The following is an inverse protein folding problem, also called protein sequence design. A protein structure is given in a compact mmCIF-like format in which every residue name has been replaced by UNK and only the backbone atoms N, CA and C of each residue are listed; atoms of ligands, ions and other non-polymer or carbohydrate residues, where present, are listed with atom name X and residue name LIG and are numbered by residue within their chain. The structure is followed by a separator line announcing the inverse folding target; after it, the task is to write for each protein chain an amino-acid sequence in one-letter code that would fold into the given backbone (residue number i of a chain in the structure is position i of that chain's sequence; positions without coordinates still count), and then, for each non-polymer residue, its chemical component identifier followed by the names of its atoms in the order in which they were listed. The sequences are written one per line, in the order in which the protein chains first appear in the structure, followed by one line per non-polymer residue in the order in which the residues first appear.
data_IF_294628536118
#
_entry.id   IF_294628536118
#
_cell.length_a   1.000
_cell.length_b   1.000
_cell.length_c   1.000
_cell.angle_alpha   90.00
_cell.angle_beta   90.00
_cell.angle_gamma   90.00
#
_symmetry.space_group_name_H-M   'P 1'
#
loop_
_entity.id
_entity.type
_entity.pdbx_description
1 polymer ?
#
# COMPACT_ATOMS: atom_id res chain seq x y z
N UNK A 1 -23.84 12.71 -21.32
CA UNK A 1 -24.01 11.14 -21.25
C UNK A 1 -24.82 11.11 -19.63
N UNK A 2 -25.22 11.95 -18.63
CA UNK A 2 -25.24 12.13 -16.89
C UNK A 2 -26.88 10.98 -16.91
N UNK A 3 -27.07 10.08 -16.15
CA UNK A 3 -28.26 9.89 -15.17
C UNK A 3 -28.29 8.20 -15.93
N UNK A 4 -28.18 8.28 -16.96
CA UNK A 4 -28.69 6.47 -17.88
C UNK A 4 -28.00 5.42 -17.62
N UNK A 5 -26.16 5.57 -17.48
CA UNK A 5 -25.62 4.44 -17.68
C UNK A 5 -25.57 3.92 -16.23
N UNK A 6 -25.86 4.45 -15.30
CA UNK A 6 -25.15 4.34 -13.57
C UNK A 6 -26.73 3.03 -13.54
N UNK A 7 -27.61 2.25 -14.32
CA UNK A 7 -28.51 1.72 -13.93
C UNK A 7 -28.52 0.14 -14.88
N UNK A 8 -27.17 0.11 -15.84
CA UNK A 8 -26.50 -0.72 -16.87
C UNK A 8 -25.90 -1.46 -16.60
N UNK A 9 -26.18 -2.71 -14.99
CA UNK A 9 -25.42 -3.42 -14.46
C UNK A 9 -24.60 -4.38 -14.85
N UNK A 10 -25.10 -4.81 -15.84
CA UNK A 10 -25.39 -5.98 -16.63
C UNK A 10 -24.12 -5.85 -17.99
N UNK A 11 -23.99 -4.39 -18.47
CA UNK A 11 -23.68 -4.08 -19.61
C UNK A 11 -21.64 -4.29 -19.53
N UNK A 12 -21.12 -5.16 -19.96
CA UNK A 12 -19.89 -6.07 -20.17
C UNK A 12 -18.81 -4.76 -21.50
N UNK A 13 -19.60 -4.31 -22.14
CA UNK A 13 -18.62 -3.86 -23.70
C UNK A 13 -19.62 -2.55 -23.41
N UNK A 14 -18.63 -1.50 -23.85
CA UNK A 14 -18.84 0.01 -23.72
C UNK A 14 -17.87 0.85 -24.95
N UNK A 15 -18.55 0.84 -25.79
CA UNK A 15 -17.98 1.79 -27.25
C UNK A 15 -18.23 3.12 -27.21
N UNK A 16 -17.58 4.12 -26.95
CA UNK A 16 -17.44 5.90 -27.05
C UNK A 16 -16.83 6.36 -27.55
N UNK A 17 -16.04 5.66 -28.55
CA UNK A 17 -15.08 6.16 -29.00
C UNK A 17 -15.84 7.60 -29.98
N UNK A 18 -14.70 8.26 -30.57
CA UNK A 18 -15.24 9.50 -32.11
C UNK A 18 -16.25 10.51 -30.98
N UNK A 19 -16.66 10.74 -29.57
CA UNK A 19 -17.43 11.22 -29.50
C UNK A 19 -17.28 12.50 -28.63
N UNK A 20 -17.75 13.39 -28.12
CA UNK A 20 -17.64 14.96 -27.20
C UNK A 20 -17.71 14.77 -25.96
N UNK A 21 -17.19 13.62 -25.80
CA UNK A 21 -16.81 14.02 -24.13
C UNK A 21 -15.87 14.92 -23.34
N UNK A 22 -15.90 15.37 -22.56
CA UNK A 22 -14.72 16.87 -22.35
C UNK A 22 -14.30 16.25 -20.83
N UNK A 23 -15.51 16.01 -20.04
CA UNK A 23 -15.72 16.24 -18.64
C UNK A 23 -15.02 14.60 -18.16
N UNK A 24 -13.75 14.31 -18.08
CA UNK A 24 -13.56 13.05 -17.60
C UNK A 24 -13.89 12.57 -16.25
N UNK A 25 -13.81 13.52 -14.91
CA UNK A 25 -14.45 12.63 -13.79
C UNK A 25 -16.19 12.69 -13.74
N UNK A 26 -17.02 13.38 -14.57
CA UNK A 26 -18.46 13.05 -15.22
C UNK A 26 -18.63 12.25 -15.59
N UNK A 27 -17.79 11.64 -16.67
CA UNK A 27 -17.92 10.32 -17.54
C UNK A 27 -17.82 9.62 -16.58
N UNK A 28 -16.66 9.24 -15.63
CA UNK A 28 -16.35 8.08 -15.00
C UNK A 28 -16.76 7.87 -13.68
N UNK A 29 -17.87 8.82 -13.23
CA UNK A 29 -18.64 8.75 -12.16
C UNK A 29 -20.11 8.24 -12.53
N UNK A 30 -20.31 8.59 -13.35
CA UNK A 30 -21.37 7.83 -14.45
C UNK A 30 -21.42 6.23 -14.55
N UNK A 31 -20.27 5.75 -15.15
CA UNK A 31 -19.36 4.73 -15.24
C UNK A 31 -19.29 3.62 -14.22
N UNK A 32 -19.12 4.43 -13.33
CA UNK A 32 -18.69 3.62 -11.82
C UNK A 32 -20.09 2.60 -11.43
N UNK A 33 -21.24 3.06 -11.78
CA UNK A 33 -22.34 2.29 -11.38
C UNK A 33 -22.24 0.94 -12.29
N UNK A 34 -21.60 1.18 -13.48
CA UNK A 34 -21.59 0.01 -14.43
C UNK A 34 -20.42 -1.47 -13.57
N UNK A 35 -20.77 -2.15 -12.99
CA UNK A 35 -20.17 -3.11 -11.93
C UNK A 35 -19.71 -4.25 -13.07
N UNK A 36 -20.01 -4.91 -13.85
CA UNK A 36 -20.15 -5.67 -14.79
C UNK A 36 -19.06 -5.40 -16.55
N UNK A 37 -18.68 -4.02 -16.36
CA UNK A 37 -18.34 -3.39 -17.55
C UNK A 37 -16.60 -3.98 -18.01
N UNK A 38 -16.58 -4.36 -18.43
CA UNK A 38 -14.87 -4.96 -18.68
C UNK A 38 -14.16 -4.04 -19.73
N UNK A 39 -14.86 -4.08 -21.20
CA UNK A 39 -14.19 -3.26 -22.09
C UNK A 39 -15.04 -2.03 -22.37
N UNK A 40 -14.10 -0.90 -22.40
CA UNK A 40 -14.23 0.20 -22.68
C UNK A 40 -13.71 0.99 -23.63
N UNK A 41 -14.11 1.60 -24.43
CA UNK A 41 -13.20 2.65 -25.95
C UNK A 41 -14.12 3.82 -25.43
N UNK A 42 -13.39 4.68 -25.27
CA UNK A 42 -13.12 6.75 -25.34
C UNK A 42 -12.09 7.18 -26.07
N UNK A 43 -11.42 6.50 -26.87
CA UNK A 43 -10.09 7.27 -27.84
C UNK A 43 -11.30 8.01 -28.65
N UNK A 44 -10.38 9.38 -28.92
CA UNK A 44 -11.63 10.05 -30.18
C UNK A 44 -12.48 10.89 -28.97
N UNK A 45 -11.76 10.58 -28.31
CA UNK A 45 -13.31 12.25 -27.40
C UNK A 45 -11.94 13.73 -26.59
N UNK A 46 -12.61 14.27 -26.46
CA UNK A 46 -11.29 15.42 -25.62
C UNK A 46 -10.76 15.04 -24.77
N UNK A 47 -11.71 14.22 -23.50
CA UNK A 47 -10.88 13.49 -22.40
C UNK A 47 -9.89 12.89 -22.76
N UNK A 48 -9.58 12.18 -23.80
CA UNK A 48 -8.73 11.37 -23.88
C UNK A 48 -7.45 12.24 -23.91
N UNK A 49 -7.43 13.52 -24.31
CA UNK A 49 -5.96 14.11 -24.14
C UNK A 49 -5.63 14.41 -22.78
N UNK A 50 -6.21 14.34 -22.11
CA UNK A 50 -5.84 14.63 -20.48
C UNK A 50 -4.33 13.28 -20.05
N UNK A 51 -3.12 13.64 -19.69
CA UNK A 51 -2.27 12.57 -19.68
C UNK A 51 -3.00 11.52 -18.67
N UNK A 52 -3.61 11.94 -17.79
CA UNK A 52 -3.59 11.28 -16.86
C UNK A 52 -4.84 10.31 -16.62
N UNK A 53 -5.80 10.46 -17.94
CA UNK A 53 -6.75 10.14 -18.50
C UNK A 53 -6.76 8.21 -17.46
N UNK A 54 -5.58 7.63 -19.00
CA UNK A 54 -5.63 6.25 -18.44
C UNK A 54 -5.61 5.97 -17.11
N UNK A 55 -4.88 6.66 -16.49
CA UNK A 55 -4.80 6.22 -14.78
C UNK A 55 -5.80 6.67 -14.29
N UNK A 56 -6.41 7.22 -14.28
CA UNK A 56 -7.66 7.94 -14.10
C UNK A 56 -8.90 6.47 -13.75
N UNK A 57 -9.03 6.82 -15.37
CA UNK A 57 -10.05 5.38 -15.58
C UNK A 57 -9.80 3.85 -15.09
N UNK A 58 -8.83 3.93 -14.79
CA UNK A 58 -8.45 2.85 -14.22
C UNK A 58 -8.28 2.27 -13.02
N UNK A 59 -7.62 3.56 -12.03
CA UNK A 59 -8.15 3.74 -10.33
C UNK A 59 -9.52 3.48 -9.95
N UNK A 60 -10.86 4.40 -11.19
CA UNK A 60 -12.20 4.45 -10.75
C UNK A 60 -12.81 3.18 -11.62
N UNK A 61 -12.75 2.61 -12.05
CA UNK A 61 -13.11 1.68 -13.11
C UNK A 61 -11.89 0.25 -12.62
N UNK A 62 -12.26 -0.32 -11.74
CA UNK A 62 -10.98 -1.60 -11.55
C UNK A 62 -11.78 -2.41 -12.19
N UNK A 63 -12.68 -3.17 -12.71
CA UNK A 63 -13.86 -3.55 -13.43
C UNK A 63 -13.36 -3.88 -14.84
N UNK A 64 -12.52 -3.01 -15.42
CA UNK A 64 -12.17 -2.53 -16.97
C UNK A 64 -11.12 -3.71 -17.23
N UNK A 65 -11.11 -3.90 -18.23
CA UNK A 65 -9.07 -5.21 -17.85
C UNK A 65 -9.38 -4.81 -19.84
N UNK A 66 -9.96 -3.99 -20.57
CA UNK A 66 -8.94 -3.63 -21.56
C UNK A 66 -9.57 -2.04 -21.88
N UNK A 67 -9.26 -1.24 -22.21
CA UNK A 67 -9.08 0.12 -22.28
C UNK A 67 -8.81 0.53 -23.70
N UNK A 68 -9.27 1.05 -24.38
CA UNK A 68 -8.74 1.85 -25.53
C UNK A 68 -8.01 0.72 -26.58
N UNK A 69 -8.84 -0.54 -26.40
CA UNK A 69 -8.25 -1.56 -27.29
C UNK A 69 -6.84 -1.93 -26.81
N UNK A 70 -6.25 -1.56 -25.61
CA UNK A 70 -4.85 -1.84 -24.11
C UNK A 70 -5.14 -2.58 -23.66
N UNK A 71 -4.85 -3.70 -23.42
CA UNK A 71 -5.19 -4.55 -22.18
C UNK A 71 -4.64 -3.54 -20.93
N UNK A 72 -5.26 -3.45 -19.40
CA UNK A 72 -4.69 -2.82 -18.54
C UNK A 72 -3.94 -4.13 -17.75
N UNK A 73 -2.45 -3.58 -17.65
CA UNK A 73 -1.81 -4.31 -17.26
C UNK A 73 -1.35 -3.87 -15.58
N UNK A 74 -0.83 -5.03 -14.73
CA UNK A 74 -0.89 -4.60 -13.33
C UNK A 74 0.04 -3.53 -12.61
N UNK A 75 1.00 -3.49 -13.36
CA UNK A 75 2.00 -1.82 -13.38
C UNK A 75 1.11 -0.96 -13.38
N UNK A 76 0.05 -0.81 -14.10
CA UNK A 76 -0.51 0.71 -14.01
C UNK A 76 -1.93 0.34 -12.76
N UNK A 77 -2.40 -0.59 -12.75
CA UNK A 77 -3.11 -0.62 -11.22
C UNK A 77 -2.27 -0.32 -10.12
N UNK A 78 -1.14 -1.00 -10.36
CA UNK A 78 -0.59 -0.42 -8.98
C UNK A 78 -0.35 1.30 -8.93
N UNK A 79 0.08 1.49 -10.48
CA UNK A 79 0.95 3.23 -10.58
C UNK A 79 -0.42 3.96 -9.99
N UNK A 80 -1.84 3.41 -10.38
CA UNK A 80 -2.90 4.44 -10.47
C UNK A 80 -3.15 4.06 -8.73
N UNK A 81 -2.66 3.33 -8.15
CA UNK A 81 -3.37 2.75 -6.74
C UNK A 81 -2.32 4.04 -6.02
N UNK A 82 -0.84 4.27 -5.97
CA UNK A 82 -0.13 4.56 -5.76
C UNK A 82 -0.55 6.31 -5.51
N UNK A 83 -0.78 6.49 -7.05
CA UNK A 83 -1.41 8.16 -7.10
C UNK A 83 -2.35 8.44 -6.73
N UNK A 84 -3.62 8.02 -6.74
CA UNK A 84 -4.78 8.46 -5.89
C UNK A 84 -5.42 7.59 -4.28
N UNK A 85 -4.01 6.73 -4.27
CA UNK A 85 -4.72 6.38 -2.55
C UNK A 85 -3.26 5.82 -1.82
N UNK A 86 -2.35 6.87 -1.74
CA UNK A 86 -0.74 7.03 -0.67
C UNK A 86 -1.04 5.84 0.57
N UNK A 87 -2.25 6.26 1.12
CA UNK A 87 -2.64 5.28 2.20
C UNK A 87 -2.76 3.58 2.15
N UNK A 88 -3.87 3.41 1.29
CA UNK A 88 -4.00 1.72 0.60
C UNK A 88 -2.77 1.52 0.42
N UNK A 89 -1.90 2.00 -0.80
CA UNK A 89 -0.75 1.55 -1.30
C UNK A 89 0.32 1.48 -0.25
N UNK A 90 0.78 2.28 1.17
CA UNK A 90 1.30 2.34 2.02
C UNK A 90 1.22 0.93 2.54
N UNK A 91 -0.26 0.38 3.43
CA UNK A 91 -0.85 -0.08 3.80
C UNK A 91 -0.05 -1.94 3.06
N UNK A 92 -0.41 -1.56 1.97
CA UNK A 92 -0.19 -2.97 1.34
C UNK A 92 1.47 -3.02 0.99
N UNK A 93 2.37 -2.33 1.01
CA UNK A 93 3.70 -2.44 1.10
C UNK A 93 4.03 -2.65 2.68
N UNK A 94 3.31 -2.29 3.40
CA UNK A 94 3.89 -2.52 4.94
C UNK A 94 3.28 -3.73 5.31
N UNK A 95 2.67 -4.60 4.70
CA UNK A 95 1.98 -5.99 5.32
C UNK A 95 3.11 -6.85 4.56
N UNK A 96 4.15 -7.23 6.28
CA UNK A 96 4.79 -8.25 5.76
C UNK A 96 4.41 -9.11 7.00
N UNK A 97 4.45 -10.41 6.94
CA UNK A 97 4.43 -11.37 7.83
C UNK A 97 4.34 -10.95 9.72
N UNK A 98 3.66 -9.88 10.21
CA UNK A 98 3.76 -10.25 11.39
C UNK A 98 4.40 -8.94 12.00
N UNK A 99 4.52 -7.82 11.23
CA UNK A 99 4.54 -6.21 11.25
C UNK A 99 4.23 -5.05 10.92
N UNK A 100 3.91 -4.20 11.52
CA UNK A 100 3.32 -2.89 10.83
C UNK A 100 4.51 -2.33 10.99
N UNK A 101 4.96 -2.20 9.68
CA UNK A 101 6.30 -0.79 9.40
C UNK A 101 5.64 1.10 9.45
N UNK A 102 6.01 1.25 10.27
CA UNK A 102 5.48 3.15 10.71
C UNK A 102 6.64 3.34 9.98
N UNK A 103 6.91 4.00 8.94
CA UNK A 103 7.72 4.94 8.26
C UNK A 103 7.31 5.86 7.22
N UNK A 104 7.38 6.76 7.86
CA UNK A 104 6.61 8.10 7.28
C UNK A 104 7.72 8.09 6.32
N UNK A 105 7.61 8.01 4.91
CA UNK A 105 8.52 8.24 3.47
C UNK A 105 8.21 9.29 3.19
N UNK A 106 8.24 10.22 3.11
CA UNK A 106 8.72 11.96 2.17
C UNK A 106 9.77 11.24 1.11
N UNK A 107 8.38 11.54 0.06
CA UNK A 107 8.85 11.77 -1.51
C UNK A 107 10.62 12.24 -1.52
N UNK A 108 11.43 11.11 -2.22
CA UNK A 108 11.97 11.74 -3.43
C UNK A 108 12.20 10.21 -4.65
N UNK A 109 12.29 10.95 -5.96
CA UNK A 109 12.45 10.38 -7.01
C UNK A 109 13.96 9.70 -7.06
N UNK A 110 14.16 8.60 -7.70
CA UNK A 110 15.58 8.38 -8.02
C UNK A 110 15.69 7.47 -9.04
N UNK A 111 15.91 7.06 -10.19
CA UNK A 111 15.85 6.12 -11.25
C UNK A 111 16.84 4.81 -11.36
N UNK A 112 16.59 3.86 -11.29
CA UNK A 112 17.32 2.93 -12.38
C UNK A 112 18.53 1.53 -11.52
N UNK A 113 18.36 0.65 -11.75
CA UNK A 113 19.21 -0.67 -11.53
C UNK A 113 19.98 -1.37 -10.65
N UNK A 114 19.28 -2.43 -10.25
CA UNK A 114 19.87 -3.28 -9.50
C UNK A 114 21.15 -3.90 -10.14
N UNK A 115 22.03 -3.64 -9.33
CA UNK A 115 23.34 -4.10 -9.15
C UNK A 115 23.73 -4.01 -7.96
N UNK A 116 24.12 -4.44 -6.49
CA UNK A 116 24.82 -4.59 -5.54
C UNK A 116 26.09 -4.63 -5.88
N UNK A 117 27.13 -4.31 -5.36
CA UNK A 117 27.81 -4.73 -4.18
C UNK A 117 28.31 -3.75 -3.34
N UNK A 118 28.22 -4.40 -1.43
CA UNK A 118 28.74 -3.66 -0.60
C UNK A 118 29.23 -2.17 -0.83
N UNK A 119 28.77 -1.52 0.16
CA UNK A 119 28.95 -0.31 1.55
C UNK A 119 30.96 0.38 1.34
N UNK A 120 30.14 1.44 0.94
CA UNK A 120 30.91 2.47 1.61
C UNK A 120 29.92 3.79 1.66
N UNK A 121 29.97 4.06 2.63
CA UNK A 121 29.39 5.53 2.79
C UNK A 121 30.05 6.64 2.91
N UNK A 122 30.38 7.27 1.75
CA UNK A 122 30.48 8.49 1.22
C UNK A 122 29.85 9.61 2.22
N UNK A 123 30.31 10.05 3.29
CA UNK A 123 29.72 11.41 4.04
C UNK A 123 30.15 12.88 2.90
N UNK A 124 29.03 13.88 2.23
CA UNK A 124 28.95 14.51 1.64
C UNK A 124 29.57 15.56 2.82
N UNK A 125 30.28 16.43 2.10
CA UNK A 125 31.11 17.86 3.16
C UNK A 125 30.21 18.87 2.92
N UNK A 126 29.93 19.47 4.16
CA UNK A 126 29.78 20.35 4.28
C UNK A 126 28.52 21.47 3.46
N UNK A 127 27.16 21.80 3.82
CA UNK A 127 26.37 22.80 3.42
C UNK A 127 26.22 24.07 4.24
N UNK A 128 26.60 25.08 4.14
CA UNK A 128 26.60 26.46 4.81
C UNK A 128 25.32 26.89 4.49
N UNK A 129 24.84 27.42 6.06
CA UNK A 129 23.59 28.68 6.15
C UNK A 129 22.54 29.00 5.25
N UNK A 130 21.19 28.58 5.06
CA UNK A 130 20.48 29.53 5.08
C UNK A 130 19.47 29.22 6.15
N UNK A 131 19.07 30.52 6.51
CA UNK A 131 18.20 30.81 7.95
C UNK A 131 16.81 30.48 7.28
N UNK A 132 15.79 29.06 7.73
CA UNK A 132 14.61 29.21 7.63
C UNK A 132 13.85 27.83 7.69
N UNK A 133 14.69 27.40 8.72
CA UNK A 133 14.09 25.69 8.53
C UNK A 133 13.54 25.52 10.25
N UNK A 134 12.81 26.01 10.86
CA UNK A 134 12.54 26.09 12.01
C UNK A 134 10.99 25.07 12.48
N UNK A 135 10.78 24.40 11.02
CA UNK A 135 9.89 23.09 11.23
C UNK A 135 10.54 21.93 10.41
N UNK A 136 12.10 21.74 10.92
CA UNK A 136 12.79 20.26 10.46
C UNK A 136 12.32 19.33 11.61
N UNK A 137 11.81 18.45 11.38
CA UNK A 137 12.26 16.63 11.70
C UNK A 137 12.81 16.56 13.35
N UNK A 138 11.59 16.69 14.84
CA UNK A 138 12.61 16.36 16.00
C UNK A 138 12.63 14.84 16.41
N UNK A 139 12.86 13.99 14.97
CA UNK A 139 13.04 13.07 15.09
C UNK A 139 14.34 12.41 14.24
N UNK A 140 14.86 12.88 13.63
CA UNK A 140 16.77 13.09 12.80
C UNK A 140 17.46 13.69 13.69
N UNK A 141 17.90 13.97 14.95
CA UNK A 141 19.03 14.21 15.65
C UNK A 141 19.00 13.04 17.11
N UNK A 142 19.74 12.26 16.68
CA UNK A 142 20.38 11.41 18.12
C UNK A 142 21.72 12.15 18.04
N UNK A 143 21.81 13.01 19.05
CA UNK A 143 23.70 13.61 19.09
C UNK A 143 24.38 12.00 20.08
N UNK A 144 24.20 11.15 19.41
CA UNK A 144 25.75 10.42 20.17
C UNK A 144 27.22 10.73 19.38
N UNK A 145 27.87 11.30 20.33
CA UNK A 145 29.10 11.63 20.13
C UNK A 145 29.79 11.00 19.80
N UNK A 146 29.61 9.25 20.69
CA UNK A 146 30.41 7.88 20.82
C UNK A 146 29.74 7.17 20.17
N UNK A 147 29.93 6.26 18.84
CA UNK A 147 29.31 5.43 18.56
C UNK A 147 29.09 3.85 19.13
N UNK A 148 29.79 3.53 20.73
CA UNK A 148 29.39 2.46 21.36
C UNK A 148 28.08 3.19 22.14
N UNK A 149 28.14 3.85 22.90
CA UNK A 149 26.64 4.71 23.32
C UNK A 149 25.65 4.61 22.57
N UNK A 150 25.31 4.61 21.76
CA UNK A 150 24.62 4.43 20.33
C UNK A 150 24.35 3.10 19.93
N UNK A 151 25.29 2.39 19.83
CA UNK A 151 24.91 0.93 20.43
C UNK A 151 24.61 0.14 21.63
N UNK A 152 25.13 0.91 22.23
CA UNK A 152 24.74 0.19 23.93
C UNK A 152 22.97 0.29 23.90
N UNK A 153 22.57 1.67 23.75
CA UNK A 153 21.41 2.27 23.74
C UNK A 153 20.46 1.23 22.93
N UNK A 154 20.93 1.21 21.91
CA UNK A 154 20.15 0.72 20.81
C UNK A 154 19.96 -1.16 21.00
N UNK A 155 21.17 -1.49 21.92
CA UNK A 155 21.07 -2.39 22.51
C UNK A 155 20.29 -2.66 23.50
N UNK A 156 20.12 -1.88 24.40
CA UNK A 156 19.16 -1.85 25.52
C UNK A 156 17.83 -1.42 25.22
N UNK A 157 17.39 -1.22 24.24
CA UNK A 157 15.71 -0.46 23.94
C UNK A 157 15.60 -1.54 22.78
N UNK A 158 15.74 -2.47 22.73
CA UNK A 158 14.96 -3.49 22.28
C UNK A 158 13.86 -4.62 22.87
N UNK A 159 12.79 -4.34 22.54
CA UNK A 159 11.76 -4.65 23.04
C UNK A 159 12.12 -6.09 23.29
N UNK A 160 11.90 -6.53 24.33
CA UNK A 160 11.86 -8.07 25.13
C UNK A 160 11.23 -9.23 24.10
N UNK A 161 11.72 -10.01 23.41
CA UNK A 161 11.08 -10.88 22.94
C UNK A 161 11.13 -11.87 23.31
N UNK A 162 9.85 -12.51 23.83
CA UNK A 162 8.84 -13.51 23.93
C UNK A 162 8.55 -14.32 23.43
N UNK A 163 8.79 -15.05 23.82
CA UNK A 163 8.16 -16.96 22.84
C UNK A 163 7.41 -17.59 23.85
N UNK A 164 6.21 -17.78 23.72
CA UNK A 164 5.61 -18.98 24.75
C UNK A 164 5.21 -20.24 23.77
N UNK A 165 5.44 -21.60 24.50
CA UNK A 165 4.95 -22.80 23.76
C UNK A 165 3.93 -23.42 24.54
N UNK A 166 2.98 -23.66 24.08
CA UNK A 166 1.78 -24.47 24.50
C UNK A 166 1.67 -25.98 23.75
N UNK A 167 1.76 -27.01 25.27
CA UNK A 167 1.58 -28.50 24.46
C UNK A 167 -0.04 -28.86 23.75
N UNK A 168 -0.19 -28.74 22.52
CA UNK A 168 -1.68 -28.47 21.86
C UNK A 168 -1.86 -30.37 22.26
N UNK A 169 -1.29 -31.25 22.16
CA UNK A 169 -1.68 -32.33 22.52
C UNK A 169 -2.56 -32.10 23.83
N UNK A 170 -2.46 -31.35 25.02
CA UNK A 170 -3.23 -31.25 25.71
C UNK A 170 -4.68 -30.23 25.55
N UNK A 171 -4.70 -29.42 24.70
CA UNK A 171 -5.48 -28.66 24.36
C UNK A 171 -6.84 -29.49 23.70
N UNK A 172 -7.67 -29.37 24.19
CA UNK A 172 -8.97 -29.77 23.98
C UNK A 172 -9.34 -29.06 22.35
N UNK A 173 -9.70 -30.13 21.62
CA UNK A 173 -10.32 -29.75 20.35
C UNK A 173 -11.77 -28.95 20.25
N UNK A 174 -12.36 -28.63 19.33
CA UNK A 174 -13.57 -27.57 19.35
C UNK A 174 -14.60 -29.23 19.46
N UNK A 175 -14.43 -30.33 19.42
CA UNK A 175 -15.53 -31.62 19.25
C UNK A 175 -15.44 -31.84 20.56
N UNK A 176 -14.37 -31.86 21.40
CA UNK A 176 -14.28 -32.51 22.65
C UNK A 176 -14.90 -31.51 23.94
N UNK A 177 -14.71 -29.91 23.28
CA UNK A 177 -15.13 -28.80 24.09
C UNK A 177 -17.01 -28.87 24.43
N UNK A 178 -17.49 -29.29 23.28
CA UNK A 178 -18.98 -29.67 23.25
C UNK A 178 -19.63 -30.46 23.64
N UNK A 179 -18.91 -31.96 23.71
CA UNK A 179 -19.11 -33.32 24.84
C UNK A 179 -18.75 -32.84 26.34
N UNK A 180 -17.76 -32.21 26.44
CA UNK A 180 -17.12 -32.34 28.25
C UNK A 180 -17.90 -31.35 28.55
N UNK A 181 -18.54 -31.44 29.87
CA UNK A 181 -18.97 -30.36 30.85
C UNK A 181 -18.10 -30.23 31.70
N UNK A 182 -16.73 -30.01 31.52
CA UNK A 182 -15.92 -30.37 32.30
C UNK A 182 -14.76 -28.81 32.66
N UNK A 183 -14.58 -27.95 33.65
CA UNK A 183 -13.71 -26.97 33.85
C UNK A 183 -12.39 -27.10 33.39
N UNK A 184 -12.10 -26.20 32.08
CA UNK A 184 -11.19 -26.26 31.65
C UNK A 184 -10.01 -26.16 32.44
N UNK A 185 -9.10 -27.18 32.99
CA UNK A 185 -7.68 -26.63 33.87
C UNK A 185 -7.00 -25.86 33.17
N UNK A 186 -6.00 -24.84 33.66
CA UNK A 186 -5.50 -23.79 33.21
C UNK A 186 -4.27 -24.77 32.19
N UNK A 187 -3.86 -24.71 31.30
CA UNK A 187 -2.55 -24.81 30.42
C UNK A 187 -1.29 -24.28 30.76
N UNK A 188 -0.67 -25.14 31.32
CA UNK A 188 0.78 -24.71 31.70
C UNK A 188 1.44 -24.42 30.90
N UNK A 189 1.75 -22.95 30.33
CA UNK A 189 2.33 -22.33 29.37
C UNK A 189 3.59 -21.84 29.65
N UNK A 190 4.93 -22.53 28.93
CA UNK A 190 6.08 -21.89 29.45
C UNK A 190 6.48 -20.55 27.93
N UNK A 191 7.21 -19.84 28.96
CA UNK A 191 7.23 -18.64 28.55
C UNK A 191 8.53 -18.61 28.80
N UNK A 192 9.60 -18.04 27.54
CA UNK A 192 10.87 -17.84 27.70
C UNK A 192 10.87 -16.46 26.74
N UNK A 193 11.75 -16.07 27.52
CA UNK A 193 11.95 -14.55 27.17
C UNK A 193 13.49 -14.06 27.05
N UNK A 194 13.69 -13.42 25.75
CA UNK A 194 14.85 -13.14 25.38
C UNK A 194 15.28 -12.08 25.24
N UNK A 195 16.75 -11.23 25.67
CA UNK A 195 16.93 -9.89 25.86
C UNK A 195 17.90 -9.75 24.39
#
# INVERSE_FOLDING_TARGET
ISGALKHLRALQILLLHDNQLKKLGKTVKELKGMISLQTLNLFHNPLAQDPDYRLYVIYFLPSVWLLDRKSVTQRERESALHLYNHERSCAMQSVAFGKRVNTPLGTTVGSSRCTQPARRLMMPSVWKHSDNAHLLCSFCRVPFENPEDAILLRAMTRSLMEFSSVDWNKVATCQERWLENKAEEPHEKLIVQFR
#
